data_IF_749405976995
#
_entry.id   IF_749405976995
#
_cell.length_a   1.000
_cell.length_b   1.000
_cell.length_c   1.000
_cell.angle_alpha   90.00
_cell.angle_beta   90.00
_cell.angle_gamma   90.00
#
_symmetry.space_group_name_H-M   'P 1'
#
loop_
_entity.id
_entity.type
_entity.pdbx_description
1 polymer ?
#
# COMPACT_ATOMS: atom_id res chain seq x y z
N UNK A 1 -20.02 3.64 -14.04
CA UNK A 1 -19.28 3.89 -13.47
C UNK A 1 -18.84 3.17 -12.08
N UNK A 2 -17.73 2.24 -12.17
CA UNK A 2 -17.87 1.19 -11.15
C UNK A 2 -16.87 1.33 -10.36
N UNK A 3 -17.12 1.62 -9.20
CA UNK A 3 -16.37 2.06 -8.31
C UNK A 3 -15.95 0.93 -7.72
N UNK A 4 -14.61 0.56 -7.74
CA UNK A 4 -14.10 -0.39 -7.28
C UNK A 4 -12.95 0.11 -6.37
N UNK A 5 -12.66 -0.90 -5.16
CA UNK A 5 -11.01 -0.56 -4.19
C UNK A 5 -10.50 -1.87 -4.72
N UNK A 6 -9.23 -1.93 -5.10
CA UNK A 6 -8.03 -2.44 -4.83
C UNK A 6 -7.53 -2.43 -3.85
N UNK A 7 -7.66 -3.92 -2.92
CA UNK A 7 -6.90 -3.97 -1.15
C UNK A 7 -5.59 -5.06 -1.77
N UNK A 8 -4.50 -4.50 -1.61
CA UNK A 8 -3.48 -5.27 -1.21
C UNK A 8 -2.47 -5.00 0.01
N UNK A 9 -1.73 -6.20 0.23
CA UNK A 9 -1.42 -6.53 1.12
C UNK A 9 -0.12 -7.57 1.02
N UNK A 10 1.21 -7.01 1.71
CA UNK A 10 2.08 -7.32 1.26
C UNK A 10 3.40 -7.86 2.48
N UNK A 11 4.73 -7.81 2.76
CA UNK A 11 5.23 -7.75 4.06
C UNK A 11 6.39 -7.63 3.43
N UNK A 12 7.31 -6.16 3.65
CA UNK A 12 8.30 -5.70 3.51
C UNK A 12 9.32 -5.86 4.79
N UNK A 13 10.56 -6.91 4.94
CA UNK A 13 11.57 -7.10 5.92
C UNK A 13 11.97 -5.66 6.18
N UNK A 14 12.68 -4.55 5.37
CA UNK A 14 13.08 -3.64 5.59
C UNK A 14 12.34 -2.86 6.41
N UNK A 15 10.79 -2.54 6.39
CA UNK A 15 9.72 -1.64 7.24
C UNK A 15 9.55 -2.59 8.27
N UNK A 16 10.21 -3.71 8.70
CA UNK A 16 9.94 -3.83 10.03
C UNK A 16 10.66 -3.41 11.57
N UNK A 17 10.56 -3.25 12.40
CA UNK A 17 11.22 -2.66 13.24
C UNK A 17 10.77 -3.56 14.94
N UNK A 18 11.41 -3.35 15.72
CA UNK A 18 10.98 -3.44 17.52
C UNK A 18 10.31 -2.19 17.77
N UNK A 19 9.07 -2.65 18.25
CA UNK A 19 8.36 -2.06 18.95
C UNK A 19 8.84 -1.31 20.13
N UNK A 20 10.00 -2.26 21.34
CA UNK A 20 9.99 -1.87 22.05
C UNK A 20 11.37 -0.68 22.08
N UNK A 21 11.93 -0.59 20.77
CA UNK A 21 13.33 0.23 20.76
C UNK A 21 12.01 1.79 20.36
N UNK A 22 11.21 1.83 19.90
CA UNK A 22 9.86 2.59 19.75
C UNK A 22 8.88 2.68 20.55
N UNK A 23 8.72 2.76 21.80
CA UNK A 23 7.25 3.16 22.30
C UNK A 23 6.43 3.98 21.85
N UNK A 24 4.98 3.26 21.58
CA UNK A 24 3.66 3.79 21.06
C UNK A 24 3.63 3.59 18.91
N UNK A 25 4.77 3.38 18.78
CA UNK A 25 5.48 3.38 17.16
C UNK A 25 4.79 1.74 16.79
N UNK A 26 3.31 2.02 16.64
CA UNK A 26 2.81 0.31 15.97
C UNK A 26 2.82 0.22 14.68
N UNK A 27 2.19 1.64 13.97
CA UNK A 27 1.63 1.29 12.82
C UNK A 27 2.67 2.81 12.29
N UNK A 28 2.86 3.17 11.11
CA UNK A 28 2.94 3.71 10.30
C UNK A 28 2.30 4.19 9.00
N UNK A 29 1.99 5.77 8.72
CA UNK A 29 1.64 5.50 7.53
C UNK A 29 2.81 6.45 5.85
N UNK A 30 2.81 5.76 4.97
CA UNK A 30 4.03 6.18 4.48
C UNK A 30 3.32 6.46 2.85
N UNK A 31 3.82 7.67 2.79
CA UNK A 31 3.55 8.20 0.92
C UNK A 31 3.69 6.68 -0.07
N UNK A 32 2.66 6.17 -0.79
CA UNK A 32 3.45 4.91 -1.97
C UNK A 32 4.57 5.63 -2.46
N UNK A 33 5.17 6.98 -3.10
CA UNK A 33 6.35 6.84 -3.58
C UNK A 33 7.78 6.71 -3.04
N UNK A 34 7.22 7.14 -1.60
CA UNK A 34 8.35 6.36 -0.42
C UNK A 34 8.80 5.36 -0.10
N UNK A 35 8.04 4.32 -0.31
CA UNK A 35 8.50 2.99 -0.53
C UNK A 35 8.07 1.96 -1.53
N UNK A 36 8.82 0.94 -1.30
CA UNK A 36 8.33 -0.45 -2.60
C UNK A 36 6.93 -0.12 -2.28
N UNK A 37 6.13 -0.53 -3.42
CA UNK A 37 4.49 -1.33 -4.01
C UNK A 37 4.89 -1.67 -4.88
N UNK A 38 4.07 -3.01 -4.94
CA UNK A 38 3.79 -4.00 -5.77
C UNK A 38 2.89 -3.33 -7.24
N UNK A 39 3.57 -3.22 -8.07
CA UNK A 39 3.01 -2.63 -10.03
C UNK A 39 2.49 -3.85 -10.23
N UNK A 40 0.72 -3.48 -9.80
CA UNK A 40 0.05 -4.48 -10.39
C UNK A 40 -0.78 -3.96 -11.70
N UNK A 41 -0.31 -4.99 -12.80
CA UNK A 41 -1.11 -4.43 -14.00
C UNK A 41 -2.17 -5.36 -14.21
N UNK A 42 -3.15 -4.41 -14.38
CA UNK A 42 -4.49 -5.38 -14.79
C UNK A 42 -4.87 -5.22 -15.72
N UNK A 43 -4.47 -6.57 -16.42
CA UNK A 43 -4.49 -7.34 -17.97
C UNK A 43 -6.12 -7.33 -18.57
N UNK A 44 -7.39 -7.29 -17.51
CA UNK A 44 -8.56 -7.44 -17.95
C UNK A 44 -9.48 -6.59 -17.54
N UNK A 45 -8.80 -5.02 -17.77
CA UNK A 45 -9.62 -3.78 -17.91
C UNK A 45 -10.10 -3.63 -19.13
N UNK A 46 -11.61 -3.14 -19.33
CA UNK A 46 -12.09 -2.60 -20.36
C UNK A 46 -11.93 -1.47 -20.86
N UNK A 47 -10.91 -0.91 -19.41
CA UNK A 47 -10.47 0.65 -19.52
C UNK A 47 -8.73 0.45 -19.15
N UNK A 48 -8.34 1.15 -20.08
CA UNK A 48 -7.01 1.39 -21.16
C UNK A 48 -6.47 2.18 -19.62
N UNK A 49 -6.85 2.90 -18.53
CA UNK A 49 -6.54 3.63 -17.62
C UNK A 49 -6.88 3.35 -16.21
N UNK A 50 -6.35 2.28 -15.83
CA UNK A 50 -6.04 2.30 -14.55
C UNK A 50 -4.39 2.81 -13.95
N UNK A 51 -5.14 3.68 -14.45
CA UNK A 51 -3.64 4.83 -13.58
C UNK A 51 -3.98 4.25 -12.55
N UNK A 52 -3.08 3.68 -11.43
CA UNK A 52 -3.33 3.67 -9.85
C UNK A 52 -2.26 5.02 -9.55
N UNK A 53 -2.98 6.43 -10.27
CA UNK A 53 -2.56 7.71 -10.40
C UNK A 53 -2.83 7.98 -8.89
N UNK A 54 -3.72 7.64 -8.13
CA UNK A 54 -4.59 8.01 -6.75
C UNK A 54 -3.57 7.38 -5.47
N UNK A 55 -2.44 7.66 -5.52
CA UNK A 55 -1.37 7.46 -4.49
C UNK A 55 -1.78 8.12 -3.20
N UNK A 56 -2.46 6.99 -2.83
CA UNK A 56 -3.01 6.61 -1.18
C UNK A 56 -1.41 6.68 -0.28
N UNK A 57 -1.87 6.66 0.96
CA UNK A 57 -0.57 5.86 1.66
C UNK A 57 -0.67 4.91 2.10
N UNK A 58 0.43 4.15 1.93
CA UNK A 58 0.49 2.91 2.45
C UNK A 58 0.39 2.76 3.97
N UNK A 59 -0.31 1.93 5.03
CA UNK A 59 -0.03 2.13 5.96
C UNK A 59 0.47 0.47 6.49
N UNK A 60 1.87 0.88 7.27
CA UNK A 60 2.75 -0.42 7.49
C UNK A 60 2.84 -0.56 9.06
N UNK A 61 3.07 -1.94 9.54
CA UNK A 61 2.92 -2.25 11.18
C UNK A 61 4.19 -2.48 11.55
N UNK A 62 4.96 -2.27 12.59
CA UNK A 62 6.15 -2.63 13.12
C UNK A 62 6.45 -3.85 12.53
N UNK A 63 5.54 -5.08 12.01
CA UNK A 63 5.91 -6.58 11.34
C UNK A 63 6.62 -6.57 10.39
N UNK A 64 6.67 -5.27 9.65
CA UNK A 64 6.56 -5.10 7.93
C UNK A 64 5.72 -5.39 7.50
N UNK A 65 4.38 -5.75 7.96
CA UNK A 65 3.22 -5.81 7.47
C UNK A 65 2.32 -4.34 6.54
N UNK A 66 2.15 -4.15 5.36
CA UNK A 66 1.97 -3.35 4.41
C UNK A 66 0.54 -3.26 3.92
N UNK A 67 -0.04 -2.37 3.81
CA UNK A 67 -1.30 -2.34 3.56
C UNK A 67 -1.86 -1.05 2.41
N UNK A 68 -2.28 -1.10 1.63
CA UNK A 68 -2.23 0.02 0.62
C UNK A 68 -3.91 -0.71 -0.21
N UNK A 69 -4.50 0.87 -0.36
CA UNK A 69 -5.98 0.64 -0.66
C UNK A 69 -6.13 2.02 -1.64
N UNK A 70 -5.68 1.78 -3.10
CA UNK A 70 -5.71 2.56 -3.82
C UNK A 70 -7.28 2.71 -4.19
N UNK A 71 -8.45 4.16 -4.86
CA UNK A 71 -9.07 3.99 -5.14
C UNK A 71 -9.12 3.08 -6.87
N UNK A 72 -10.24 2.65 -7.13
CA UNK A 72 -10.08 2.23 -8.47
C UNK A 72 -11.21 2.35 -9.15
N UNK A 73 -11.13 3.59 -10.11
CA UNK A 73 -11.55 4.59 -11.04
C UNK A 73 -11.79 3.95 -12.35
#
# INVERSE_FOLDING_TARGET
MTNAWLQLHWTDTYLSWNPENFPGVQNLRFPSNQIWVPDILLYNSADERFDATFHTNVLVNSSGSCQYIPPGG
#
